data_IF_223695297314
#
_entry.id   IF_223695297314
#
_cell.length_a   1.000
_cell.length_b   1.000
_cell.length_c   1.000
_cell.angle_alpha   90.00
_cell.angle_beta   90.00
_cell.angle_gamma   90.00
#
_symmetry.space_group_name_H-M   'P 1'
#
loop_
_entity.id
_entity.type
_entity.pdbx_description
1 polymer ?
#
# COMPACT_ATOMS: atom_id res chain seq x y z
N UNK A 1 10.08 -20.52 -3.79
CA UNK A 1 10.08 -18.92 -4.73
C UNK A 1 10.86 -17.65 -4.29
N UNK A 2 12.26 -16.52 -4.91
CA UNK A 2 12.09 -15.38 -4.08
C UNK A 2 11.19 -14.39 -4.58
N UNK A 3 10.96 -13.86 -3.33
CA UNK A 3 9.28 -12.91 -2.70
C UNK A 3 10.23 -11.38 -4.01
N UNK A 4 11.28 -11.64 -4.35
CA UNK A 4 12.40 -10.27 -4.76
C UNK A 4 11.57 -10.13 -5.89
N UNK A 5 10.98 -8.87 -6.04
CA UNK A 5 10.53 -8.47 -7.37
C UNK A 5 11.18 -6.92 -7.78
N UNK A 6 12.29 -6.86 -7.48
CA UNK A 6 13.24 -5.57 -7.83
C UNK A 6 13.82 -5.74 -9.18
N UNK A 7 14.30 -7.19 -9.69
CA UNK A 7 14.62 -7.24 -10.99
C UNK A 7 13.20 -6.91 -11.94
N UNK A 8 12.41 -7.74 -11.20
CA UNK A 8 11.50 -7.25 -12.25
C UNK A 8 10.90 -5.45 -12.62
N UNK A 9 10.88 -4.93 -11.24
CA UNK A 9 10.73 -3.95 -10.93
C UNK A 9 11.49 -2.93 -12.35
N UNK A 10 13.06 -3.31 -12.29
CA UNK A 10 13.95 -2.92 -12.47
C UNK A 10 14.07 -2.61 -14.51
N UNK A 11 13.15 -3.69 -14.91
CA UNK A 11 12.94 -3.90 -16.37
C UNK A 11 11.67 -3.43 -17.04
N UNK A 12 11.24 -2.32 -16.54
CA UNK A 12 9.94 -1.87 -16.47
C UNK A 12 10.67 -0.49 -17.17
N UNK A 13 10.16 -0.15 -18.52
CA UNK A 13 10.37 1.19 -18.89
C UNK A 13 9.46 2.14 -19.44
N UNK A 14 8.66 1.76 -18.60
CA UNK A 14 7.20 2.35 -19.14
C UNK A 14 7.70 4.12 -18.82
N UNK A 15 7.99 4.51 -18.22
CA UNK A 15 8.63 5.77 -17.98
C UNK A 15 9.66 6.70 -18.64
N UNK A 16 10.40 5.39 -18.87
CA UNK A 16 12.22 5.99 -18.95
C UNK A 16 12.01 7.74 -20.26
N UNK A 17 13.09 8.34 -19.45
CA UNK A 17 13.13 9.14 -20.08
C UNK A 17 12.15 10.53 -19.64
N UNK A 18 11.36 10.06 -18.86
CA UNK A 18 10.95 11.31 -18.31
C UNK A 18 11.71 11.79 -16.73
N UNK A 19 11.29 13.28 -16.71
CA UNK A 19 12.22 14.43 -15.55
C UNK A 19 11.82 13.77 -14.28
N UNK A 20 10.25 13.05 -14.20
CA UNK A 20 9.17 13.00 -13.03
C UNK A 20 7.86 12.23 -13.31
N UNK A 21 8.00 11.31 -12.40
CA UNK A 21 6.91 10.46 -12.16
C UNK A 21 5.74 10.92 -10.70
N UNK A 22 4.74 11.08 -11.40
CA UNK A 22 3.99 10.17 -9.87
C UNK A 22 4.08 9.06 -9.28
N UNK A 23 3.73 8.80 -8.57
CA UNK A 23 3.78 7.79 -7.52
C UNK A 23 2.69 7.36 -6.52
N UNK A 24 1.29 6.87 -6.63
CA UNK A 24 0.28 6.56 -5.88
C UNK A 24 0.66 5.50 -4.79
N UNK A 25 0.65 6.23 -3.21
CA UNK A 25 0.44 5.26 -2.07
C UNK A 25 -1.00 5.46 -1.99
N UNK A 26 -1.11 4.16 -1.18
CA UNK A 26 -2.73 3.73 -0.87
C UNK A 26 -2.48 3.27 1.08
N UNK A 27 -1.13 2.90 0.94
CA UNK A 27 -0.68 1.98 2.79
C UNK A 27 0.19 2.63 3.13
N UNK A 28 1.85 2.62 3.70
CA UNK A 28 2.16 3.24 4.34
C UNK A 28 2.83 4.75 3.86
N UNK A 29 3.11 4.34 2.67
CA UNK A 29 3.14 5.44 1.81
C UNK A 29 2.20 6.82 2.17
N UNK A 30 1.48 6.99 2.53
CA UNK A 30 0.55 7.63 3.00
C UNK A 30 1.00 8.50 4.23
N UNK A 31 1.57 7.72 5.13
CA UNK A 31 2.03 8.32 6.51
C UNK A 31 3.78 8.19 7.06
N UNK A 32 4.27 7.51 6.03
CA UNK A 32 5.52 7.45 5.98
C UNK A 32 6.19 7.47 4.83
N UNK A 33 5.76 8.84 4.26
CA UNK A 33 7.14 9.11 2.85
C UNK A 33 8.35 9.16 3.26
N UNK A 34 9.37 8.34 3.33
CA UNK A 34 10.88 8.44 3.67
C UNK A 34 11.57 8.37 2.29
N UNK A 35 11.48 8.75 1.59
CA UNK A 35 12.19 9.56 0.31
C UNK A 35 11.79 10.55 -0.28
N UNK A 36 12.78 11.43 -0.92
CA UNK A 36 12.78 12.86 -1.54
C UNK A 36 11.55 12.66 -2.35
N UNK A 37 10.60 14.03 -2.18
CA UNK A 37 9.74 14.18 -3.49
C UNK A 37 9.70 15.57 -3.85
N UNK A 38 8.92 15.77 -4.65
CA UNK A 38 9.13 17.12 -5.38
C UNK A 38 7.77 17.66 -5.03
N UNK A 39 6.58 16.97 -5.12
CA UNK A 39 4.91 17.74 -4.92
C UNK A 39 4.75 16.53 -4.04
N UNK A 40 3.50 16.90 -3.82
CA UNK A 40 2.72 15.67 -2.96
C UNK A 40 0.76 16.44 -2.68
N UNK A 41 0.15 15.64 -3.42
CA UNK A 41 -1.24 16.03 -3.38
C UNK A 41 -2.27 14.48 -3.38
N UNK A 42 -3.08 14.82 -2.45
CA UNK A 42 -4.06 13.74 -1.68
C UNK A 42 -4.43 13.63 -3.81
N UNK A 43 -5.12 12.05 -3.44
CA UNK A 43 -5.80 11.54 -4.89
C UNK A 43 -5.87 10.61 -5.38
N UNK A 44 -6.47 9.89 -6.17
CA UNK A 44 -7.54 8.82 -6.12
C UNK A 44 -6.97 7.86 -7.35
N UNK A 45 -7.10 6.11 -7.62
CA UNK A 45 -7.16 5.76 -8.29
C UNK A 45 -8.46 4.54 -8.77
N UNK A 46 -9.08 4.58 -9.92
CA UNK A 46 -10.58 4.50 -10.01
C UNK A 46 -10.19 2.80 -10.19
N UNK A 47 -11.29 1.87 -10.21
CA UNK A 47 -11.01 0.76 -10.35
C UNK A 47 -10.42 -0.44 -9.03
N UNK A 48 -9.71 -0.12 -8.18
CA UNK A 48 -8.75 -0.51 -7.08
C UNK A 48 -9.92 -0.36 -5.42
N UNK A 49 -9.64 -1.68 -4.76
CA UNK A 49 -10.19 -1.53 -3.79
C UNK A 49 -8.97 -1.80 -2.40
N UNK A 50 -8.75 -1.10 -1.31
CA UNK A 50 -7.64 -1.38 -0.66
C UNK A 50 -8.15 -2.73 0.43
N UNK A 51 -6.74 -3.53 0.41
CA UNK A 51 -7.32 -4.88 1.50
C UNK A 51 -6.12 -5.26 1.72
N UNK A 52 -6.65 -5.51 3.31
CA UNK A 52 -5.61 -6.26 4.15
C UNK A 52 -5.12 -7.62 3.81
N UNK A 53 -4.58 -7.78 2.70
CA UNK A 53 -4.61 -9.16 2.50
C UNK A 53 -3.15 -9.97 1.62
N UNK A 54 -2.02 -8.48 1.90
CA UNK A 54 -0.95 -9.29 1.96
C UNK A 54 -0.07 -9.44 2.90
N UNK A 55 0.64 -10.68 3.29
CA UNK A 55 1.47 -10.85 4.29
C UNK A 55 3.10 -9.95 4.18
N UNK A 56 3.14 -9.49 5.51
CA UNK A 56 4.57 -8.61 5.88
C UNK A 56 5.36 -9.96 6.55
N UNK A 57 6.35 -10.16 5.96
CA UNK A 57 6.91 -11.58 7.06
C UNK A 57 8.76 -10.70 7.26
N UNK A 58 8.62 -9.16 7.06
CA UNK A 58 9.77 -8.25 7.18
C UNK A 58 9.55 -7.14 8.19
N UNK A 59 8.79 -6.78 7.82
CA UNK A 59 7.62 -5.22 8.93
C UNK A 59 6.97 -5.12 9.77
N UNK A 60 5.64 -5.75 9.26
CA UNK A 60 4.52 -5.96 10.55
C UNK A 60 4.99 -7.49 11.24
N UNK A 61 5.50 -8.54 10.62
CA UNK A 61 5.45 -9.83 11.41
C UNK A 61 7.00 -10.52 10.82
N UNK A 62 6.61 -11.73 10.88
CA UNK A 62 8.05 -13.00 10.61
C UNK A 62 7.77 -13.60 9.47
N UNK A 63 8.82 -14.52 9.11
CA UNK A 63 8.42 -15.37 8.48
C UNK A 63 7.32 -16.35 8.38
N UNK A 64 7.53 -16.86 10.15
CA UNK A 64 7.05 -18.01 10.55
C UNK A 64 5.51 -17.16 10.86
N UNK A 65 5.64 -15.89 11.49
CA UNK A 65 4.16 -15.34 11.82
C UNK A 65 4.21 -14.12 10.86
N UNK A 66 3.80 -13.72 9.75
CA UNK A 66 3.54 -12.99 9.00
C UNK A 66 2.38 -11.77 9.34
N UNK A 67 2.50 -10.30 9.92
CA UNK A 67 1.81 -9.71 9.49
C UNK A 67 0.83 -9.19 8.52
N UNK A 68 -0.44 -8.24 8.20
CA UNK A 68 -1.18 -8.25 7.65
C UNK A 68 -0.95 -6.53 6.94
N UNK A 69 -1.05 -6.18 5.70
CA UNK A 69 -0.65 -5.01 5.26
C UNK A 69 -1.37 -4.85 3.85
N UNK A 70 -1.90 -3.51 3.01
CA UNK A 70 -2.87 -3.34 2.29
C UNK A 70 -1.89 -3.84 1.04
N UNK A 71 -2.46 -4.51 -0.09
CA UNK A 71 -2.99 -4.21 -1.12
C UNK A 71 -3.75 -3.92 -1.98
N UNK A 72 -3.65 -3.94 -3.31
CA UNK A 72 -5.04 -3.59 -4.04
C UNK A 72 -5.84 -4.80 -4.61
N UNK A 73 -7.22 -4.73 -4.62
CA UNK A 73 -7.23 -5.84 -5.55
C UNK A 73 -8.69 -4.93 -6.60
N UNK A 74 -8.50 -5.68 -7.62
CA UNK A 74 -9.06 -5.25 -9.01
C UNK A 74 -10.98 -5.14 -8.15
N UNK A 75 -11.67 -3.77 -9.00
CA UNK A 75 -12.41 -3.58 -8.14
C UNK A 75 -13.27 -2.80 -9.27
N UNK A 76 -13.87 -2.93 -10.25
CA UNK A 76 -14.73 -1.93 -11.34
C UNK A 76 -15.51 -0.89 -10.91
N UNK A 77 -15.78 -1.28 -9.42
CA UNK A 77 -16.86 -0.20 -8.72
C UNK A 77 -16.52 0.49 -8.03
N UNK A 78 -14.91 0.23 -7.49
CA UNK A 78 -14.42 1.18 -6.70
C UNK A 78 -13.25 2.65 -6.70
N UNK A 79 -13.29 3.29 -6.22
CA UNK A 79 -12.15 4.36 -6.18
C UNK A 79 -11.32 4.30 -4.75
N UNK A 80 -9.73 4.13 -4.68
CA UNK A 80 -8.91 3.96 -4.04
C UNK A 80 -8.77 5.39 -3.73
N UNK A 81 -8.69 6.02 -2.38
CA UNK A 81 -8.12 7.77 -2.21
C UNK A 81 -6.77 7.14 -1.20
N UNK A 82 -6.10 7.68 -1.77
CA UNK A 82 -4.48 7.89 -1.15
C UNK A 82 -3.87 9.12 -1.24
N UNK A 83 -2.56 9.47 -1.60
CA UNK A 83 -1.49 10.07 -1.64
C UNK A 83 -0.78 10.00 -3.21
N UNK A 84 -0.79 11.03 -3.53
CA UNK A 84 0.36 11.09 -4.93
C UNK A 84 1.48 11.83 -4.90
N UNK A 85 2.34 11.36 -4.91
CA UNK A 85 4.38 12.12 -4.86
C UNK A 85 4.89 11.73 -6.16
N UNK A 86 5.67 13.34 -6.50
CA UNK A 86 5.89 13.34 -7.56
C UNK A 86 7.70 13.66 -7.27
N UNK A 87 8.23 12.24 -8.45
CA UNK A 87 9.35 11.70 -7.60
C UNK A 87 10.37 12.01 -8.92
N UNK A 88 11.63 11.86 -9.09
CA UNK A 88 12.29 11.49 -10.03
C UNK A 88 12.67 10.12 -10.28
N UNK A 89 12.79 9.85 -11.86
CA UNK A 89 13.19 8.18 -11.66
C UNK A 89 14.36 7.19 -10.75
N UNK A 90 15.36 8.41 -10.71
CA UNK A 90 16.29 7.58 -9.75
C UNK A 90 15.72 7.02 -8.17
N UNK A 91 14.67 7.69 -7.70
CA UNK A 91 14.04 7.56 -6.31
C UNK A 91 13.23 5.69 -6.81
N UNK A 92 13.24 5.36 -8.02
CA UNK A 92 12.44 4.31 -8.19
C UNK A 92 13.32 3.17 -7.32
N UNK A 93 14.85 2.74 -7.72
CA UNK A 93 15.59 2.52 -7.28
C UNK A 93 15.51 1.88 -5.88
N UNK A 94 15.43 2.97 -4.98
CA UNK A 94 15.32 2.84 -3.85
C UNK A 94 13.76 2.59 -3.32
N UNK A 95 12.67 2.39 -4.04
CA UNK A 95 11.41 2.56 -3.71
C UNK A 95 11.43 1.05 -4.87
N UNK A 96 11.61 0.53 -5.15
CA UNK A 96 11.62 -0.82 -5.89
C UNK A 96 12.62 -2.04 -4.58
N UNK A 97 13.34 -1.28 -4.39
CA UNK A 97 14.04 -1.80 -3.03
C UNK A 97 13.25 -2.07 -1.87
N UNK A 98 12.66 -1.24 -1.34
CA UNK A 98 11.76 -0.77 -0.09
C UNK A 98 10.60 -1.84 -0.27
N UNK A 99 10.01 -1.94 -1.71
CA UNK A 99 8.68 -2.85 -2.07
C UNK A 99 9.18 -4.12 -2.52
N UNK A 100 10.05 -4.59 -2.06
CA UNK A 100 10.79 -5.85 -3.10
C UNK A 100 9.62 -7.12 -2.65
N UNK A 101 9.22 -7.37 -1.39
CA UNK A 101 8.33 -8.37 -1.19
C UNK A 101 7.43 -8.28 -1.75
N UNK A 102 6.85 -8.83 -3.38
CA UNK A 102 5.97 -9.35 -3.87
C UNK A 102 5.40 -8.18 -4.79
N UNK A 103 5.42 -6.93 -4.50
CA UNK A 103 4.93 -5.88 -5.14
C UNK A 103 5.63 -5.37 -6.21
N UNK A 104 4.60 -5.33 -7.23
CA UNK A 104 5.12 -5.21 -8.84
C UNK A 104 5.02 -3.21 -8.89
N UNK A 105 5.93 -2.93 -9.25
CA UNK A 105 5.27 -1.49 -9.97
C UNK A 105 4.62 -1.18 -11.39
N UNK A 106 3.41 -0.95 -11.46
CA UNK A 106 2.43 -0.95 -12.07
C UNK A 106 2.32 0.55 -12.62
N UNK A 107 1.85 0.61 -14.09
CA UNK A 107 1.32 2.43 -14.58
C UNK A 107 -0.06 2.17 -14.28
N UNK A 108 -0.65 3.39 -13.73
CA UNK A 108 -1.99 3.77 -13.63
C UNK A 108 -2.28 4.97 -13.57
N UNK A 109 -3.69 5.38 -13.75
CA UNK A 109 -4.31 6.88 -14.13
C UNK A 109 -4.69 7.22 -12.89
N UNK A 110 -4.00 8.09 -12.41
CA UNK A 110 -3.83 8.86 -11.06
C UNK A 110 -5.09 10.14 -11.44
N UNK A 111 -6.06 10.20 -10.14
CA UNK A 111 -6.68 11.32 -10.42
C UNK A 111 -6.53 12.51 -9.39
N UNK A 112 -6.61 13.73 -9.69
CA UNK A 112 -5.93 14.51 -8.03
C UNK A 112 -8.04 15.60 -7.86
N UNK A 113 -7.60 16.12 -6.38
CA UNK A 113 -8.95 16.63 -6.04
C UNK A 113 -9.34 17.72 -6.76
N UNK A 114 -8.78 18.02 -7.96
CA UNK A 114 -9.71 18.92 -8.52
C UNK A 114 -10.03 18.82 -10.24
N UNK A 115 -10.03 16.87 -10.15
CA UNK A 115 -10.54 16.29 -11.36
C UNK A 115 -9.60 16.48 -12.47
N UNK A 116 -8.04 17.00 -12.07
CA UNK A 116 -7.42 16.56 -13.06
C UNK A 116 -6.75 15.33 -12.88
N UNK A 117 -6.09 14.99 -14.01
CA UNK A 117 -5.15 13.21 -14.32
C UNK A 117 -4.10 13.33 -14.42
N UNK A 118 -3.14 12.43 -14.18
CA UNK A 118 -1.99 11.60 -14.56
C UNK A 118 -1.68 11.01 -15.00
N UNK A 119 -0.60 9.99 -15.81
CA UNK A 119 -0.36 9.12 -15.41
C UNK A 119 1.06 8.74 -14.56
N UNK A 120 0.76 7.93 -14.14
CA UNK A 120 1.77 7.48 -12.75
C UNK A 120 1.86 5.94 -12.80
N UNK A 121 2.58 5.93 -11.68
CA UNK A 121 2.99 4.60 -11.20
C UNK A 121 2.26 4.24 -9.46
N UNK A 122 1.46 2.52 -9.50
CA UNK A 122 1.46 2.28 -7.89
C UNK A 122 2.15 0.81 -7.85
N UNK A 123 2.33 0.12 -6.87
CA UNK A 123 3.13 -0.68 -6.40
C UNK A 123 1.57 -1.69 -6.20
N UNK A 124 2.06 -2.91 -6.67
CA UNK A 124 0.93 -3.96 -5.92
C UNK A 124 1.20 -5.14 -5.79
N UNK A 125 0.98 -5.94 -4.51
CA UNK A 125 1.07 -7.16 -4.53
C UNK A 125 -0.03 -7.94 -5.29
N UNK A 126 -0.05 -8.66 -6.13
CA UNK A 126 -0.74 -9.74 -6.45
C UNK A 126 -0.99 -11.10 -5.88
N UNK A 127 -1.95 -11.37 -6.29
CA UNK A 127 -2.16 -13.08 -5.86
C UNK A 127 -1.85 -14.01 -6.00
N UNK A 128 -1.20 -14.24 -6.93
CA UNK A 128 0.36 -14.69 -6.89
C UNK A 128 1.46 -14.65 -6.30
N UNK A 129 1.78 -13.84 -5.76
CA UNK A 129 3.03 -13.96 -4.81
C UNK A 129 3.13 -14.59 -3.54
N UNK A 130 4.02 -15.14 -3.42
CA UNK A 130 4.19 -16.20 -2.15
C UNK A 130 3.82 -15.53 -0.58
N UNK A 131 3.56 -14.22 -0.58
CA UNK A 131 3.30 -13.68 0.46
C UNK A 131 2.11 -13.46 0.48
N UNK A 132 0.75 -13.86 -0.14
CA UNK A 132 -0.28 -13.21 -0.30
C UNK A 132 -1.10 -14.43 0.36
N UNK A 133 -1.54 -13.26 1.39
CA UNK A 133 -2.72 -14.03 2.49
C UNK A 133 -4.04 -14.22 2.18
N UNK A 134 -4.44 -13.36 1.25
CA UNK A 134 -6.12 -13.84 0.60
C UNK A 134 -6.87 -12.96 1.73
N UNK A 135 -8.42 -13.09 1.13
CA UNK A 135 -9.18 -12.80 1.42
C UNK A 135 -9.60 -13.17 3.08
N UNK A 136 -10.08 -12.28 4.27
CA UNK A 136 -10.70 -12.86 5.33
C UNK A 136 -11.72 -11.60 5.62
N UNK A 137 -12.35 -12.12 6.28
CA UNK A 137 -13.46 -10.69 7.00
C UNK A 137 -12.59 -9.90 8.09
N UNK A 138 -13.30 -8.73 8.07
CA UNK A 138 -12.54 -7.39 8.72
C UNK A 138 -11.95 -7.97 10.29
N UNK A 139 -13.11 -8.68 11.03
CA UNK A 139 -12.91 -9.56 12.50
C UNK A 139 -12.08 -10.79 12.34
N UNK A 140 -11.69 -11.46 11.38
CA UNK A 140 -10.26 -12.14 11.05
C UNK A 140 -9.34 -11.72 11.18
N UNK A 141 -8.67 -10.82 9.94
CA UNK A 141 -7.97 -9.68 10.15
C UNK A 141 -7.51 -9.08 10.71
N UNK A 142 -8.42 -8.35 12.09
CA UNK A 142 -8.29 -7.64 13.28
C UNK A 142 -7.93 -8.00 14.04
N UNK A 143 -8.19 -9.65 14.41
CA UNK A 143 -7.67 -11.11 15.39
C UNK A 143 -6.27 -11.22 14.91
N UNK A 144 -5.69 -11.31 13.43
CA UNK A 144 -4.77 -11.82 12.84
C UNK A 144 -3.77 -10.90 13.22
N UNK A 145 -4.05 -9.10 13.11
CA UNK A 145 -3.15 -8.23 13.23
C UNK A 145 -3.10 -7.93 14.72
N UNK A 146 -3.80 -8.59 15.62
CA UNK A 146 -3.40 -8.13 17.40
C UNK A 146 -2.67 -8.63 17.77
N UNK A 147 -2.35 -10.31 16.74
CA UNK A 147 -1.28 -11.21 17.47
C UNK A 147 0.01 -11.00 16.99
N UNK A 148 0.02 -9.95 15.43
CA UNK A 148 1.45 -10.20 14.39
C UNK A 148 2.13 -8.59 15.31
N UNK A 149 3.70 -8.84 15.19
CA UNK A 149 5.17 -8.26 15.11
C UNK A 149 6.08 -8.22 14.25
N UNK A 150 6.80 -7.28 13.80
CA UNK A 150 7.95 -7.75 13.14
C UNK A 150 8.95 -6.67 13.65
N UNK A 151 10.06 -6.64 12.61
CA UNK A 151 10.88 -5.21 12.63
C UNK A 151 10.58 -4.26 13.31
N UNK A 152 9.47 -3.53 12.14
CA UNK A 152 9.24 -2.03 11.98
C UNK A 152 8.38 -1.79 13.48
N UNK A 153 7.94 -3.09 14.49
CA UNK A 153 6.83 -2.79 15.35
C UNK A 153 5.58 -3.94 15.14
N UNK A 154 5.01 -3.24 15.96
CA UNK A 154 3.60 -4.30 16.05
C UNK A 154 2.42 -3.92 14.55
N UNK A 155 1.97 -4.71 14.53
CA UNK A 155 1.10 -4.78 13.13
C UNK A 155 -0.33 -3.95 13.49
N UNK A 156 -0.31 -3.73 14.24
CA UNK A 156 -1.82 -2.78 15.12
C UNK A 156 -1.46 -1.40 14.97
N UNK A 157 0.00 -1.35 14.99
CA UNK A 157 0.47 0.41 14.72
C UNK A 157 0.49 0.72 13.15
N UNK A 158 0.47 -0.25 11.88
CA UNK A 158 0.27 0.38 10.83
C UNK A 158 -0.79 0.25 10.52
N UNK A 159 -2.02 -0.40 11.15
CA UNK A 159 -4.04 -0.44 11.08
C UNK A 159 -4.06 1.28 11.75
N UNK A 160 -3.42 1.20 12.77
CA UNK A 160 -3.62 2.58 13.37
C UNK A 160 -3.03 3.78 12.78
N UNK A 161 -2.45 3.94 12.33
CA UNK A 161 -1.45 4.98 11.62
C UNK A 161 -2.19 5.16 10.17
N UNK A 162 -2.79 4.30 9.39
CA UNK A 162 -3.05 4.14 7.82
C UNK A 162 -4.72 4.96 7.98
N UNK A 163 -5.34 4.15 9.22
CA UNK A 163 -6.96 5.17 9.89
C UNK A 163 -6.90 6.03 10.22
N UNK A 164 -5.70 6.91 10.99
CA UNK A 164 -5.67 8.40 11.00
C UNK A 164 -5.45 8.93 10.01
N UNK A 165 -4.41 8.31 8.97
CA UNK A 165 -3.84 8.98 7.69
C UNK A 165 -5.65 9.46 6.72
N UNK A 166 -6.29 8.35 6.71
CA UNK A 166 -7.34 8.78 6.08
C UNK A 166 -8.37 9.38 6.94
N UNK A 167 -8.31 9.85 7.73
CA UNK A 167 -9.39 10.64 8.41
C UNK A 167 -8.66 12.37 8.50
N UNK A 168 -7.49 11.73 8.25
CA UNK A 168 -6.67 13.34 7.80
C UNK A 168 -6.90 13.75 6.09
N UNK A 169 -7.00 12.60 5.51
CA UNK A 169 -7.62 13.45 4.07
C UNK A 169 -9.20 13.34 4.05
N UNK A 170 -9.85 13.27 5.00
CA UNK A 170 -11.52 13.08 4.76
C UNK A 170 -11.75 12.17 4.12
N UNK A 171 -10.99 10.79 3.67
CA UNK A 171 -11.20 10.06 3.16
C UNK A 171 -11.79 8.41 3.38
N UNK A 172 -12.85 8.54 4.14
CA UNK A 172 -13.05 7.33 4.96
C UNK A 172 -12.86 5.76 4.20
N UNK A 173 -12.11 5.10 4.61
CA UNK A 173 -12.42 3.44 4.22
C UNK A 173 -12.64 2.51 4.77
N UNK A 174 -14.21 2.08 4.25
CA UNK A 174 -15.15 0.74 5.19
C UNK A 174 -13.89 0.02 6.07
N UNK A 175 -13.38 -0.79 4.77
CA UNK A 175 -12.76 -2.09 5.36
C UNK A 175 -11.64 -1.63 6.64
N UNK A 176 -10.72 -0.68 5.90
CA UNK A 176 -10.11 -0.04 7.28
C UNK A 176 -10.48 0.15 8.38
N UNK A 177 -11.98 1.30 8.09
CA UNK A 177 -12.23 1.53 9.58
C UNK A 177 -12.90 0.10 10.35
N UNK A 178 -13.59 -0.93 9.52
CA UNK A 178 -14.64 -2.20 9.75
C UNK A 178 -13.27 -2.99 10.95
N UNK A 179 -11.41 -2.96 10.38
CA UNK A 179 -11.09 -3.61 10.60
C UNK A 179 -10.59 -2.99 12.15
N UNK A 180 -10.24 -1.65 12.10
CA UNK A 180 -9.93 -0.94 13.87
C UNK A 180 -11.23 -1.02 14.76
N UNK A 181 -12.14 -1.10 14.22
CA UNK A 181 -13.27 -1.08 14.95
C UNK A 181 -13.02 -2.38 15.86
N UNK A 182 -13.00 -3.73 15.00
CA UNK A 182 -12.68 -4.90 15.93
C UNK A 182 -11.78 -4.77 16.40
N UNK A 183 -10.02 -4.57 16.05
CA UNK A 183 -9.08 -4.40 16.78
C UNK A 183 -9.23 -3.41 18.27
N UNK A 184 -10.17 -2.63 17.72
CA UNK A 184 -10.22 -1.65 19.47
C UNK A 184 -10.84 -2.50 20.64
N UNK A 185 -11.98 -3.65 19.49
CA UNK A 185 -13.08 -4.61 20.53
C UNK A 185 -12.22 -5.29 21.43
N UNK A 186 -11.07 -5.43 20.80
CA UNK A 186 -10.73 -6.93 20.95
C UNK A 186 -9.35 -6.93 22.72
N UNK A 187 -9.10 -5.13 22.40
CA UNK A 187 -8.24 -4.58 23.97
C UNK A 187 -9.23 -4.10 24.79
N UNK A 188 -10.27 -4.08 24.69
CA UNK A 188 -11.49 -3.97 26.07
C UNK A 188 -11.20 -4.82 26.74
#
# INVERSE_FOLDING_TARGET
MSLDTVALNQRMTHFDGHAEVWLFGYGSLIFKADFPFLARRPASIAGWSRRFWQGSMDHRGTQEAPGRVVTLESDALATCHGMAYLVTPEEFAHLDHREKNGYLRLPVTITFDDASTAEGMVYIATADNAAYLGEASEADIARHIAGAAGPSGPNRDYLLALAQALRELGRPDAHVFEIERHLVALAG
#
